data_IF_582878495735
#
_entry.id   IF_582878495735
#
_cell.length_a   1.000
_cell.length_b   1.000
_cell.length_c   1.000
_cell.angle_alpha   90.00
_cell.angle_beta   90.00
_cell.angle_gamma   90.00
#
_symmetry.space_group_name_H-M   'P 1'
#
loop_
_entity.id
_entity.type
_entity.pdbx_description
1 polymer ?
#
# COMPACT_ATOMS: atom_id res chain seq x y z
N UNK A 1 -23.51 14.95 10.29
CA UNK A 1 -22.66 14.53 9.56
C UNK A 1 -21.43 13.95 9.95
N UNK A 2 -21.33 12.45 9.91
CA UNK A 2 -20.19 12.07 10.32
C UNK A 2 -18.81 11.26 9.49
N UNK A 3 -19.17 12.48 8.00
CA UNK A 3 -18.49 11.62 7.30
C UNK A 3 -17.13 12.57 7.18
N UNK A 4 -16.79 12.67 8.10
CA UNK A 4 -15.06 13.22 8.01
C UNK A 4 -14.59 12.57 8.79
N UNK A 5 -13.12 11.67 8.35
CA UNK A 5 -12.02 10.89 9.14
C UNK A 5 -12.47 9.22 8.98
N UNK A 6 -12.94 8.72 7.94
CA UNK A 6 -12.50 7.37 7.86
C UNK A 6 -11.78 7.68 6.42
N UNK A 7 -10.65 7.24 6.68
CA UNK A 7 -9.48 7.12 6.07
C UNK A 7 -9.83 5.97 5.02
N UNK A 8 -9.88 5.97 3.59
CA UNK A 8 -10.33 5.23 2.52
C UNK A 8 -8.83 3.94 2.67
N UNK A 9 -9.67 3.27 1.93
CA UNK A 9 -8.73 1.30 1.97
C UNK A 9 -8.77 1.45 0.25
N UNK A 10 -7.22 1.68 -0.04
CA UNK A 10 -7.06 1.65 -1.25
C UNK A 10 -7.03 -0.41 -1.76
N UNK A 11 -7.04 -0.22 -3.12
CA UNK A 11 -7.20 -1.74 -3.60
C UNK A 11 -5.53 -1.89 -3.65
N UNK A 12 -5.79 -3.49 -3.26
CA UNK A 12 -3.88 -4.04 -3.25
C UNK A 12 -4.32 -5.39 -4.20
N UNK A 13 -3.17 -5.75 -4.87
CA UNK A 13 -3.02 -6.72 -5.49
C UNK A 13 -1.39 -7.33 -4.86
N UNK A 14 -1.21 -8.41 -4.88
CA UNK A 14 -0.40 -9.31 -3.91
C UNK A 14 0.05 -10.31 -4.57
N UNK A 15 1.29 -10.49 -5.03
CA UNK A 15 2.29 -11.00 -6.22
C UNK A 15 3.45 -11.48 -5.03
N UNK A 16 3.43 -13.13 -4.34
CA UNK A 16 4.48 -13.97 -3.82
C UNK A 16 4.90 -14.56 -4.71
N UNK A 17 6.36 -14.07 -4.66
CA UNK A 17 7.51 -14.75 -5.48
C UNK A 17 8.59 -15.67 -4.33
N UNK A 18 9.41 -16.06 -5.42
CA UNK A 18 10.50 -16.89 -4.19
C UNK A 18 11.24 -16.20 -3.69
N UNK A 19 11.30 -14.79 -4.32
CA UNK A 19 12.67 -14.24 -3.51
C UNK A 19 11.97 -12.46 -2.84
N UNK A 20 10.62 -11.88 -3.59
CA UNK A 20 10.05 -10.54 -2.77
C UNK A 20 8.30 -11.14 -2.56
N UNK A 21 7.67 -10.40 -1.91
CA UNK A 21 6.62 -9.98 -2.04
C UNK A 21 6.37 -8.66 -2.89
N UNK A 22 5.99 -8.52 -4.42
CA UNK A 22 5.31 -7.21 -4.97
C UNK A 22 3.72 -6.62 -4.32
N UNK A 23 3.43 -5.60 -4.08
CA UNK A 23 2.41 -5.21 -3.86
C UNK A 23 2.01 -3.93 -4.46
N UNK A 24 1.13 -3.99 -5.63
CA UNK A 24 0.42 -3.21 -6.24
C UNK A 24 -0.62 -2.35 -5.85
N UNK A 25 -0.98 -0.91 -4.84
CA UNK A 25 -1.87 -0.38 -4.64
C UNK A 25 -2.68 0.41 -6.16
N UNK A 26 -3.70 0.36 -5.92
CA UNK A 26 -4.23 1.42 -6.69
C UNK A 26 -4.49 2.87 -6.19
N UNK A 27 -3.90 3.92 -6.51
CA UNK A 27 -3.91 5.50 -5.58
C UNK A 27 -3.75 6.23 -6.47
N UNK A 28 -5.02 6.64 -7.66
CA UNK A 28 -5.05 7.37 -8.33
C UNK A 28 -4.86 8.76 -8.05
N UNK A 29 -4.09 9.78 -8.57
CA UNK A 29 -3.82 10.78 -8.26
C UNK A 29 -3.22 11.34 -7.53
N UNK A 30 -2.21 10.33 -6.27
CA UNK A 30 -1.75 10.56 -5.23
C UNK A 30 -0.18 11.15 -5.58
N UNK A 31 0.09 12.21 -4.81
CA UNK A 31 1.18 12.31 -5.15
C UNK A 31 2.65 11.77 -4.29
N UNK A 32 3.82 11.40 -4.82
CA UNK A 32 5.14 10.32 -4.35
C UNK A 32 5.12 11.13 -2.99
N UNK A 33 5.26 11.94 -2.39
CA UNK A 33 5.84 12.89 -1.14
C UNK A 33 4.48 12.54 -0.34
N UNK A 34 3.61 12.65 -0.92
CA UNK A 34 1.96 12.48 0.17
C UNK A 34 2.02 10.91 0.54
N UNK A 35 2.60 9.66 0.13
CA UNK A 35 2.72 8.89 0.63
C UNK A 35 3.63 8.03 1.25
N UNK A 36 3.32 7.26 2.38
CA UNK A 36 4.09 6.71 3.63
C UNK A 36 4.19 5.45 3.13
N UNK A 37 5.33 4.50 2.83
CA UNK A 37 5.40 3.19 3.38
C UNK A 37 6.32 2.83 4.25
N UNK A 38 5.87 1.59 5.43
CA UNK A 38 6.25 1.54 6.76
C UNK A 38 6.25 0.06 6.64
N UNK A 39 7.41 -0.47 7.13
CA UNK A 39 7.44 -1.87 7.55
C UNK A 39 7.08 -2.09 9.43
N UNK A 40 6.12 -2.64 9.83
CA UNK A 40 5.51 -3.00 11.28
C UNK A 40 6.28 -4.64 11.18
N UNK A 41 7.68 -4.87 12.37
CA UNK A 41 7.96 -6.07 12.02
C UNK A 41 7.40 -6.68 13.38
N UNK A 42 7.27 -6.33 14.06
CA UNK A 42 6.54 -7.10 15.32
C UNK A 42 5.46 -7.34 15.07
N UNK A 43 4.66 -6.38 14.09
CA UNK A 43 3.25 -6.81 13.71
C UNK A 43 3.13 -8.38 12.05
N UNK A 44 4.43 -8.12 11.17
CA UNK A 44 4.86 -8.62 10.38
C UNK A 44 3.44 -8.07 8.91
N UNK A 45 3.76 -6.89 8.95
CA UNK A 45 2.40 -6.30 8.13
C UNK A 45 3.46 -4.68 7.43
N UNK A 46 3.28 -5.07 6.23
CA UNK A 46 3.33 -3.57 5.16
C UNK A 46 2.48 -2.49 5.83
N UNK A 47 2.06 -1.39 5.83
CA UNK A 47 1.59 -0.09 6.28
C UNK A 47 1.88 0.91 5.19
N UNK A 48 0.80 1.40 4.09
CA UNK A 48 0.70 2.17 3.60
C UNK A 48 0.02 3.02 4.02
N UNK A 49 0.19 4.45 3.80
CA UNK A 49 -0.75 5.65 4.02
C UNK A 49 -0.31 6.70 3.72
N UNK A 50 -1.40 7.61 3.64
CA UNK A 50 -1.06 8.97 2.91
C UNK A 50 -1.87 9.85 2.43
N UNK A 51 -2.32 10.63 1.46
CA UNK A 51 -3.19 12.02 1.53
C UNK A 51 -3.39 11.73 -0.47
N UNK A 52 -4.95 11.87 -0.97
CA UNK A 52 -5.36 11.94 -2.35
C UNK A 52 -5.68 13.67 -2.36
N UNK A 53 -5.12 14.33 -2.93
CA UNK A 53 -6.02 15.73 -3.21
C UNK A 53 -6.77 15.62 -4.46
N UNK A 54 -8.11 16.55 -4.53
CA UNK A 54 -8.58 17.07 -5.53
C UNK A 54 -8.42 18.12 -6.45
N UNK A 55 -7.13 17.80 -7.68
CA UNK A 55 -6.86 19.00 -8.22
C UNK A 55 -7.60 20.43 -8.35
N UNK A 56 -7.06 21.51 -8.74
CA UNK A 56 -8.03 22.60 -8.27
C UNK A 56 -8.29 23.58 -7.29
N UNK A 57 -8.33 24.87 -8.14
CA UNK A 57 -8.35 25.50 -6.88
C UNK A 57 -9.94 26.08 -6.54
N UNK A 58 -10.22 26.93 -5.10
CA UNK A 58 -11.25 26.68 -4.56
C UNK A 58 -12.87 27.08 -5.31
N UNK A 59 -12.23 28.30 -6.43
CA UNK A 59 -13.40 28.50 -7.18
C UNK A 59 -13.60 26.93 -8.02
N UNK A 60 -12.52 26.56 -8.50
CA UNK A 60 -13.22 25.40 -9.54
C UNK A 60 -13.43 24.51 -8.92
N UNK A 61 -13.10 24.02 -7.65
CA UNK A 61 -13.84 22.85 -6.51
C UNK A 61 -15.06 22.88 -6.46
N UNK A 62 -15.39 24.45 -6.26
CA UNK A 62 -17.29 24.81 -6.04
C UNK A 62 -18.22 24.55 -7.00
N UNK A 63 -17.88 24.68 -8.61
CA UNK A 63 -18.18 24.17 -9.52
C UNK A 63 -18.19 22.74 -9.87
N UNK A 64 -18.04 21.90 -9.02
CA UNK A 64 -18.25 20.46 -8.68
C UNK A 64 -19.89 19.84 -9.29
N UNK A 65 -20.24 19.72 -10.30
CA UNK A 65 -21.60 18.55 -10.43
C UNK A 65 -21.48 17.28 -9.41
N UNK A 66 -20.41 16.64 -9.40
CA UNK A 66 -20.51 14.75 -9.10
C UNK A 66 -19.14 14.72 -8.93
N UNK A 67 -18.59 13.54 -7.78
CA UNK A 67 -17.85 13.49 -7.26
C UNK A 67 -17.66 11.73 -7.01
N UNK A 68 -16.70 11.01 -7.91
CA UNK A 68 -17.04 9.55 -7.77
C UNK A 68 -15.26 9.20 -7.30
N UNK A 69 -14.77 10.08 -7.49
CA UNK A 69 -13.34 9.28 -7.11
C UNK A 69 -13.15 9.38 -5.40
N UNK A 70 -12.39 8.60 -4.51
CA UNK A 70 -12.39 8.77 -3.46
C UNK A 70 -11.15 9.56 -3.50
N UNK A 71 -11.31 10.59 -2.40
CA UNK A 71 -10.10 11.91 -2.28
C UNK A 71 -10.14 11.76 -0.36
N UNK A 72 -8.76 12.33 -0.23
CA UNK A 72 -8.75 12.93 1.14
C UNK A 72 -7.64 11.34 1.58
N UNK A 73 -7.47 11.07 2.87
CA UNK A 73 -6.91 10.53 3.80
C UNK A 73 -6.84 8.87 3.30
N UNK A 74 -5.77 8.59 3.07
CA UNK A 74 -6.34 6.55 3.17
C UNK A 74 -4.89 6.17 3.80
N UNK A 75 -5.29 4.68 4.73
CA UNK A 75 -4.56 3.99 4.83
C UNK A 75 -5.01 2.52 4.76
N UNK A 76 -3.82 1.35 3.98
CA UNK A 76 -3.84 0.07 4.33
C UNK A 76 -2.75 -0.49 4.93
N UNK A 77 -3.26 -1.33 5.87
CA UNK A 77 -2.18 -2.40 6.53
C UNK A 77 -2.37 -3.59 5.87
N UNK A 78 -1.28 -4.79 5.46
CA UNK A 78 -1.23 -5.71 4.56
C UNK A 78 -0.10 -6.59 5.41
N UNK A 79 -0.47 -7.90 6.05
CA UNK A 79 0.25 -8.82 6.53
C UNK A 79 0.79 -9.51 5.51
N UNK A 80 1.92 -9.80 5.37
CA UNK A 80 3.19 -11.26 4.95
C UNK A 80 3.54 -11.71 5.48
N UNK A 81 3.18 -13.23 5.49
CA UNK A 81 2.66 -13.34 4.27
C UNK A 81 1.12 -13.11 3.92
N UNK A 82 0.39 -13.02 3.40
CA UNK A 82 -0.83 -12.51 2.98
C UNK A 82 -1.53 -13.77 3.10
N UNK A 83 -2.19 -13.55 4.04
CA UNK A 83 -3.38 -14.52 4.46
C UNK A 83 -4.66 -15.38 2.91
N UNK A 84 -4.24 -16.18 2.68
CA UNK A 84 -4.33 -16.47 0.96
C UNK A 84 -6.15 -17.57 1.52
N UNK A 85 -6.92 -16.85 0.46
CA UNK A 85 -8.28 -17.31 0.41
C UNK A 85 -8.34 -19.09 0.88
N UNK A 86 -6.94 -19.39 0.02
CA UNK A 86 -7.18 -21.17 0.15
C UNK A 86 -6.00 -21.90 0.00
N UNK A 87 -4.92 -21.02 0.45
CA UNK A 87 -4.00 -21.80 1.14
C UNK A 87 -3.66 -22.39 2.69
N UNK A 88 -3.38 -23.76 3.47
CA UNK A 88 -2.87 -23.47 4.73
C UNK A 88 -1.83 -22.75 4.81
N UNK A 89 -1.56 -22.68 6.22
CA UNK A 89 -0.46 -21.92 6.58
C UNK A 89 0.87 -21.48 5.79
N UNK A 90 0.81 -20.49 5.11
CA UNK A 90 2.17 -20.26 4.51
C UNK A 90 3.34 -19.72 6.00
N UNK A 91 4.37 -20.92 5.37
CA UNK A 91 5.66 -20.37 6.66
C UNK A 91 5.74 -18.80 6.84
N UNK A 92 5.93 -18.43 8.00
CA UNK A 92 6.65 -17.05 8.11
C UNK A 92 8.03 -16.80 7.04
N UNK A 93 8.15 -16.01 6.75
CA UNK A 93 9.23 -16.14 5.67
C UNK A 93 9.80 -14.33 6.01
N UNK A 94 11.06 -14.32 6.54
CA UNK A 94 11.57 -13.16 7.36
C UNK A 94 12.25 -12.41 5.87
N UNK A 95 11.99 -11.10 6.31
CA UNK A 95 11.97 -9.71 5.43
C UNK A 95 13.03 -8.96 5.52
N UNK A 96 14.29 -8.41 4.75
CA UNK A 96 15.02 -7.79 4.73
C UNK A 96 14.37 -6.04 4.87
N UNK A 97 13.95 -5.60 5.93
CA UNK A 97 12.93 -4.66 5.59
C UNK A 97 13.96 -3.28 5.27
N UNK A 98 15.50 -3.13 5.10
CA UNK A 98 16.57 -2.05 4.76
C UNK A 98 16.22 -2.42 2.74
N UNK A 99 16.11 -3.27 2.69
CA UNK A 99 15.42 -3.42 1.24
C UNK A 99 14.36 -3.16 0.43
N UNK A 100 13.37 -2.69 1.22
CA UNK A 100 11.75 -2.53 0.69
C UNK A 100 12.18 -1.41 -0.35
N UNK A 101 11.99 -1.59 -1.10
CA UNK A 101 11.81 -0.20 -2.63
C UNK A 101 10.32 0.05 -3.13
N UNK A 102 10.17 1.34 -2.86
CA UNK A 102 8.53 1.49 -3.34
C UNK A 102 8.30 2.33 -4.73
N UNK A 103 8.03 2.31 -5.77
CA UNK A 103 7.91 3.37 -7.19
C UNK A 103 6.22 3.36 -6.94
N UNK A 104 6.21 5.07 -7.55
CA UNK A 104 4.79 5.35 -8.27
C UNK A 104 4.96 5.83 -9.37
N UNK A 105 3.79 5.07 -10.41
CA UNK A 105 3.66 5.09 -12.06
C UNK A 105 2.50 4.93 -11.79
N UNK A 106 1.90 5.83 -12.76
CA UNK A 106 0.67 5.65 -13.80
C UNK A 106 -0.72 5.38 -12.80
N UNK A 107 -0.16 6.24 -11.44
CA UNK A 107 -1.59 5.88 -10.46
C UNK A 107 -1.44 4.66 -9.57
N UNK A 108 -0.20 3.96 -10.18
CA UNK A 108 -0.09 2.43 -9.19
C UNK A 108 1.15 3.13 -8.18
N UNK A 109 0.66 2.64 -6.97
CA UNK A 109 2.42 2.47 -5.94
C UNK A 109 2.47 0.85 -5.73
N UNK A 110 4.06 0.49 -6.53
CA UNK A 110 4.63 -0.50 -6.68
C UNK A 110 5.64 -0.53 -5.41
N UNK A 111 5.35 -1.52 -4.00
CA UNK A 111 6.21 -1.49 -3.24
C UNK A 111 6.86 -3.16 -3.18
N UNK A 112 8.03 -3.16 -3.21
CA UNK A 112 8.69 -4.21 -3.79
C UNK A 112 9.41 -4.97 -2.21
N UNK A 113 8.76 -6.00 -1.61
CA UNK A 113 8.91 -6.56 0.10
C UNK A 113 10.29 -8.06 -0.04
N UNK A 114 11.94 -7.73 -0.20
CA UNK A 114 12.81 -8.72 -0.10
C UNK A 114 12.22 -9.95 1.24
N UNK A 115 12.43 -11.10 0.42
CA UNK A 115 12.44 -12.32 1.36
C UNK A 115 14.16 -12.10 1.59
N UNK A 116 14.47 -12.67 3.20
CA UNK A 116 16.28 -13.20 3.35
C UNK A 116 15.98 -14.56 2.64
N UNK A 117 16.93 -14.77 1.95
CA UNK A 117 17.68 -15.69 1.69
C UNK A 117 18.02 -16.63 2.56
N UNK A 118 17.28 -17.40 2.90
CA UNK A 118 17.87 -18.91 4.13
C UNK A 118 19.60 -19.33 3.39
N UNK A 119 20.29 -18.72 3.63
CA UNK A 119 21.32 -19.51 3.97
C UNK A 119 21.56 -20.91 4.40
N UNK A 120 21.51 -21.52 4.06
CA UNK A 120 21.22 -23.33 4.75
C UNK A 120 22.82 -23.06 5.04
N UNK A 121 23.40 -22.73 6.82
CA UNK A 121 24.29 -23.61 7.01
C UNK A 121 24.25 -24.78 7.43
N UNK A 122 24.81 -25.72 6.99
CA UNK A 122 25.19 -27.20 7.49
C UNK A 122 25.31 -27.48 9.26
#
# INVERSE_FOLDING_TARGET
NNDIDSAFTPPVDIFSTERAYVLHFALPGAKKEDVGVNWDADKGELRVAGVVYRPGDEEFLATMASGERRIGMFSRSVPLPPRARNAGATPSEEIDALAIMAKMEDGILVVTVPKVEKEWTE
#
